data_IF_942386807302
#
_entry.id   IF_942386807302
#
_cell.length_a   1.000
_cell.length_b   1.000
_cell.length_c   1.000
_cell.angle_alpha   90.00
_cell.angle_beta   90.00
_cell.angle_gamma   90.00
#
_symmetry.space_group_name_H-M   'P 1'
#
loop_
_entity.id
_entity.type
_entity.pdbx_description
1 polymer ?
#
# COMPACT_ATOMS: atom_id res chain seq x y z
N UNK A 1 -47.51 16.90 63.73
CA UNK A 1 -47.28 17.73 62.30
C UNK A 1 -45.90 16.43 62.15
N UNK A 2 -46.02 15.70 61.08
CA UNK A 2 -44.78 14.30 60.55
C UNK A 2 -44.84 14.48 58.99
N UNK A 3 -44.34 14.86 58.49
CA UNK A 3 -44.08 15.31 57.39
C UNK A 3 -43.34 13.75 56.54
N UNK A 4 -44.34 13.31 55.78
CA UNK A 4 -44.10 12.02 54.97
C UNK A 4 -43.33 12.18 53.97
N UNK A 5 -41.92 10.98 54.32
CA UNK A 5 -40.49 10.96 53.10
C UNK A 5 -41.31 11.34 51.47
N UNK A 6 -41.04 11.86 51.18
CA UNK A 6 -41.26 11.84 49.65
C UNK A 6 -40.57 10.96 48.95
N UNK A 7 -40.62 9.84 48.57
CA UNK A 7 -39.61 9.13 48.06
C UNK A 7 -39.84 9.14 46.69
N UNK A 8 -38.39 10.29 46.34
CA UNK A 8 -38.28 10.64 45.02
C UNK A 8 -37.09 9.59 44.40
N UNK A 9 -37.67 8.66 44.03
CA UNK A 9 -37.19 8.01 42.96
C UNK A 9 -37.89 7.19 41.40
N UNK A 10 -37.83 8.09 40.60
CA UNK A 10 -37.81 7.47 39.24
C UNK A 10 -37.09 7.61 38.21
N UNK A 11 -36.22 8.91 38.03
CA UNK A 11 -35.54 9.17 37.37
C UNK A 11 -34.12 8.80 36.70
N UNK A 12 -33.27 8.17 37.61
CA UNK A 12 -32.09 7.11 37.59
C UNK A 12 -32.54 5.86 36.77
N UNK A 13 -33.50 5.10 37.14
CA UNK A 13 -34.24 4.37 36.36
C UNK A 13 -34.37 4.11 35.06
N UNK A 14 -34.94 4.99 34.24
CA UNK A 14 -35.22 5.73 33.19
C UNK A 14 -33.73 6.21 32.65
N UNK A 15 -33.42 7.19 32.82
CA UNK A 15 -31.70 7.05 32.74
C UNK A 15 -31.07 6.13 32.04
N UNK A 16 -30.45 5.37 33.26
CA UNK A 16 -30.31 3.85 32.94
C UNK A 16 -30.62 3.30 32.10
N UNK A 17 -32.10 2.86 31.60
CA UNK A 17 -32.77 2.56 30.05
C UNK A 17 -32.28 3.03 29.05
N UNK A 18 -32.48 4.39 29.14
CA UNK A 18 -32.28 5.31 28.03
C UNK A 18 -30.44 5.26 27.54
N UNK A 19 -29.78 5.21 28.21
CA UNK A 19 -28.39 4.78 28.37
C UNK A 19 -27.85 3.72 27.44
N UNK A 20 -28.46 2.34 28.16
CA UNK A 20 -28.56 0.98 28.01
C UNK A 20 -28.93 0.63 26.17
N UNK A 21 -30.41 1.39 25.76
CA UNK A 21 -31.24 1.14 24.68
C UNK A 21 -29.96 1.91 23.58
N UNK A 22 -29.11 3.18 24.18
CA UNK A 22 -28.56 3.73 23.32
C UNK A 22 -27.07 3.33 22.95
N UNK A 23 -26.43 2.32 23.57
CA UNK A 23 -25.80 1.62 23.66
C UNK A 23 -25.62 0.51 23.24
N UNK A 24 -26.93 0.09 23.05
CA UNK A 24 -27.25 -1.72 22.17
C UNK A 24 -27.28 -0.99 20.90
N UNK A 25 -27.82 -0.03 20.25
CA UNK A 25 -28.33 0.86 18.87
C UNK A 25 -26.51 1.16 18.56
N UNK A 26 -25.84 1.71 19.77
CA UNK A 26 -24.49 1.96 19.03
C UNK A 26 -23.60 1.25 18.86
N UNK A 27 -23.67 -0.43 19.21
CA UNK A 27 -23.30 -1.42 19.46
C UNK A 27 -23.64 -1.92 18.60
N UNK A 28 -24.98 -2.27 17.66
CA UNK A 28 -25.40 -3.04 16.26
C UNK A 28 -24.92 -2.09 15.41
N UNK A 29 -25.06 -0.91 15.30
CA UNK A 29 -24.34 0.03 14.21
C UNK A 29 -22.80 -0.42 13.75
N UNK A 30 -22.00 -0.21 14.71
CA UNK A 30 -20.70 -0.53 14.84
C UNK A 30 -20.45 -1.46 14.20
N UNK A 31 -21.19 -3.18 14.76
CA UNK A 31 -21.24 -3.84 14.35
C UNK A 31 -21.49 -4.23 13.07
N UNK A 32 -22.40 -3.79 12.13
CA UNK A 32 -23.10 -3.65 10.80
C UNK A 32 -22.37 -2.92 10.12
N UNK A 33 -21.57 -1.88 10.28
CA UNK A 33 -20.95 -0.99 9.60
C UNK A 33 -19.30 -2.01 9.41
N UNK A 34 -18.67 -3.12 10.66
CA UNK A 34 -17.93 -4.30 10.43
C UNK A 34 -18.18 -4.93 9.37
N UNK A 35 -19.19 -5.43 9.96
CA UNK A 35 -19.70 -6.22 8.84
C UNK A 35 -19.62 -5.91 7.41
N UNK A 36 -20.31 -4.37 7.16
CA UNK A 36 -20.31 -4.11 6.03
C UNK A 36 -18.76 -4.33 5.17
N UNK A 37 -17.31 -4.00 5.89
CA UNK A 37 -16.17 -3.73 5.66
C UNK A 37 -15.84 -5.28 5.32
N UNK A 38 -15.81 -5.62 6.51
CA UNK A 38 -15.32 -7.17 6.04
C UNK A 38 -16.13 -7.87 4.62
N UNK A 39 -17.43 -7.87 4.57
CA UNK A 39 -18.24 -8.29 3.29
C UNK A 39 -17.82 -7.53 2.47
N UNK A 40 -17.30 -6.68 2.15
CA UNK A 40 -16.18 -5.86 1.07
C UNK A 40 -15.20 -6.45 0.61
N UNK A 41 -14.18 -6.52 1.60
CA UNK A 41 -12.89 -7.38 1.49
C UNK A 41 -13.08 -8.24 0.89
N UNK A 42 -13.95 -9.49 1.39
CA UNK A 42 -13.95 -10.74 1.14
C UNK A 42 -14.58 -11.10 -0.88
N UNK A 43 -15.25 -9.67 -0.99
CA UNK A 43 -15.87 -9.99 -2.25
C UNK A 43 -15.12 -9.58 -3.65
N UNK A 44 -13.91 -8.67 -2.87
CA UNK A 44 -12.79 -7.76 -3.95
C UNK A 44 -11.74 -8.95 -4.34
N UNK A 45 -11.34 -9.91 -2.96
CA UNK A 45 -9.73 -10.30 -3.09
C UNK A 45 -10.07 -11.72 -4.06
N UNK A 46 -11.01 -12.50 -4.32
CA UNK A 46 -11.59 -13.14 -5.31
C UNK A 46 -10.80 -12.43 -7.17
N UNK A 47 -11.30 -10.83 -7.21
CA UNK A 47 -11.11 -10.64 -8.84
C UNK A 47 -9.13 -10.06 -8.29
N UNK A 48 -9.48 -9.20 -7.26
CA UNK A 48 -7.70 -9.27 -6.87
C UNK A 48 -6.62 -10.58 -7.28
N UNK A 49 -6.76 -11.54 -6.92
CA UNK A 49 -6.17 -12.65 -7.23
C UNK A 49 -6.11 -13.02 -8.41
N UNK A 50 -7.41 -12.91 -9.34
CA UNK A 50 -7.61 -13.29 -10.76
C UNK A 50 -6.69 -12.41 -11.61
N UNK A 51 -6.57 -11.20 -11.25
CA UNK A 51 -5.60 -10.14 -11.51
C UNK A 51 -4.21 -10.19 -11.84
N UNK A 52 -3.70 -10.63 -10.35
CA UNK A 52 -2.42 -11.22 -9.82
C UNK A 52 -2.18 -12.55 -10.53
N UNK A 53 -2.98 -13.38 -11.09
CA UNK A 53 -2.50 -14.53 -11.58
C UNK A 53 -2.70 -14.51 -12.89
N UNK A 54 -3.00 -13.56 -13.94
CA UNK A 54 -2.58 -12.88 -14.99
C UNK A 54 -1.68 -12.47 -14.73
N UNK A 55 -1.83 -11.32 -14.38
CA UNK A 55 0.02 -10.36 -14.41
C UNK A 55 1.02 -11.35 -14.23
N UNK A 56 1.34 -12.62 -13.28
CA UNK A 56 2.31 -13.72 -13.00
C UNK A 56 2.12 -14.40 -14.49
N UNK A 57 1.42 -14.67 -15.53
CA UNK A 57 1.15 -15.14 -16.71
C UNK A 57 1.89 -14.30 -17.42
N UNK A 58 0.96 -13.05 -17.45
CA UNK A 58 2.41 -12.13 -18.72
C UNK A 58 3.48 -11.82 -18.30
N UNK A 59 3.99 -11.91 -17.18
CA UNK A 59 5.04 -11.71 -16.59
C UNK A 59 5.83 -12.83 -17.40
N UNK A 60 5.68 -14.01 -17.05
CA UNK A 60 6.60 -14.99 -17.13
C UNK A 60 6.43 -15.52 -19.04
N UNK A 61 5.28 -14.88 -19.60
CA UNK A 61 5.12 -14.81 -21.28
C UNK A 61 6.09 -13.56 -22.13
N UNK A 62 6.62 -12.60 -20.94
CA UNK A 62 7.47 -11.75 -21.52
C UNK A 62 6.87 -10.61 -21.73
N UNK A 63 5.93 -10.51 -21.23
CA UNK A 63 4.59 -9.22 -21.40
C UNK A 63 4.74 -8.50 -20.04
N UNK A 64 5.99 -8.07 -19.58
CA UNK A 64 5.23 -6.95 -18.42
C UNK A 64 5.00 -5.99 -18.38
N UNK A 65 4.50 -4.87 -19.43
CA UNK A 65 3.47 -3.66 -19.76
C UNK A 65 2.36 -4.45 -19.22
N UNK A 66 1.96 -5.47 -19.65
CA UNK A 66 0.33 -6.40 -19.13
C UNK A 66 0.46 -7.08 -17.79
N UNK A 67 1.27 -7.14 -17.41
CA UNK A 67 1.91 -7.88 -15.99
C UNK A 67 1.51 -6.56 -15.25
N UNK A 68 1.83 -4.99 -15.29
CA UNK A 68 2.21 -4.13 -14.67
C UNK A 68 0.79 -3.67 -14.46
N UNK A 69 -0.25 -3.71 -15.63
CA UNK A 69 -1.72 -3.11 -15.74
C UNK A 69 -2.07 -4.11 -14.42
N UNK A 70 -2.29 -5.50 -14.80
CA UNK A 70 -3.09 -6.57 -13.83
C UNK A 70 -2.67 -6.55 -12.63
N UNK A 71 -1.25 -6.11 -12.30
CA UNK A 71 -0.58 -5.89 -10.60
C UNK A 71 -1.46 -4.39 -10.39
N UNK A 72 -1.16 -3.81 -11.21
CA UNK A 72 -2.06 -2.43 -10.76
C UNK A 72 -3.44 -2.31 -10.24
N UNK A 73 -4.21 -3.39 -11.23
CA UNK A 73 -5.50 -3.40 -11.27
C UNK A 73 -5.86 -3.90 -9.58
N UNK A 74 -4.88 -5.23 -9.51
CA UNK A 74 -5.30 -6.49 -8.58
C UNK A 74 -4.92 -4.88 -7.21
N UNK A 75 -3.58 -4.16 -6.78
CA UNK A 75 -3.34 -3.21 -5.87
C UNK A 75 -4.97 -2.37 -5.82
N UNK A 76 -5.16 -2.13 -6.68
CA UNK A 76 -6.79 -1.19 -6.51
C UNK A 76 -7.93 -2.16 -5.97
N UNK A 77 -7.97 -3.07 -5.59
CA UNK A 77 -8.44 -3.99 -4.68
C UNK A 77 -8.20 -4.27 -3.09
N UNK A 78 -6.95 -4.42 -3.47
CA UNK A 78 -5.85 -4.74 -2.30
C UNK A 78 -4.50 -4.11 -1.92
N UNK A 79 -4.73 -2.79 -1.90
CA UNK A 79 -3.80 -1.73 -2.29
C UNK A 79 -2.55 -2.30 -1.33
N UNK A 80 -2.81 -2.96 -0.09
CA UNK A 80 -1.53 -3.31 1.36
C UNK A 80 -1.14 -4.53 0.93
N UNK A 81 -1.57 -5.24 -0.25
CA UNK A 81 -0.93 -6.49 -0.69
C UNK A 81 0.50 -6.77 -1.03
N UNK A 82 1.61 -6.92 0.53
CA UNK A 82 2.92 -7.41 -0.26
C UNK A 82 3.25 -7.74 -1.12
N UNK A 83 2.75 -8.61 -1.80
CA UNK A 83 3.25 -9.76 -2.98
C UNK A 83 2.74 -9.14 -4.46
N UNK A 84 1.90 -8.57 -4.44
CA UNK A 84 1.18 -7.83 -4.88
C UNK A 84 2.00 -6.76 -5.85
N UNK A 85 2.65 -5.62 -4.45
CA UNK A 85 3.27 -4.79 -4.29
C UNK A 85 4.77 -5.02 -4.97
N UNK A 86 5.14 -6.30 -4.67
CA UNK A 86 6.79 -7.18 -5.08
C UNK A 86 6.41 -7.61 -6.75
N UNK A 87 5.55 -8.54 -6.70
CA UNK A 87 5.43 -8.53 -8.23
C UNK A 87 5.45 -7.35 -9.32
N UNK A 88 4.63 -6.67 -8.67
CA UNK A 88 4.77 -5.14 -9.75
C UNK A 88 5.68 -4.40 -9.97
N UNK A 89 7.06 -4.40 -8.87
CA UNK A 89 8.61 -4.06 -9.07
C UNK A 89 9.08 -4.94 -9.61
N UNK A 90 9.25 -6.10 -9.97
CA UNK A 90 9.54 -6.90 -10.89
C UNK A 90 9.22 -6.60 -12.36
N UNK A 91 7.79 -6.39 -12.65
CA UNK A 91 7.24 -6.18 -13.76
C UNK A 91 7.97 -4.70 -14.34
N UNK A 92 8.06 -4.01 -13.32
CA UNK A 92 8.91 -2.69 -13.55
C UNK A 92 9.98 -2.74 -14.04
N UNK A 93 10.88 -4.00 -13.30
CA UNK A 93 12.31 -3.38 -13.33
C UNK A 93 12.12 -4.80 -14.79
N UNK A 94 11.23 -5.43 -14.94
CA UNK A 94 11.45 -6.14 -16.47
C UNK A 94 11.01 -5.27 -17.52
N UNK A 95 10.26 -3.99 -17.37
CA UNK A 95 10.04 -3.48 -18.45
C UNK A 95 10.83 -2.04 -18.51
N UNK A 96 12.31 -2.22 -17.95
CA UNK A 96 13.00 -1.52 -17.59
C UNK A 96 12.64 0.52 -16.85
N UNK A 97 11.91 0.23 -16.29
CA UNK A 97 10.92 1.10 -15.17
C UNK A 97 11.43 1.40 -14.07
N UNK A 98 12.90 1.86 -13.79
CA UNK A 98 13.84 1.67 -12.69
C UNK A 98 13.05 2.23 -11.25
N UNK A 99 12.73 3.59 -11.77
CA UNK A 99 12.48 4.61 -11.02
C UNK A 99 11.09 4.08 -9.94
N UNK A 100 10.10 3.94 -10.98
CA UNK A 100 8.81 3.11 -10.30
C UNK A 100 9.36 1.83 -9.55
N UNK A 101 10.05 0.70 -9.69
CA UNK A 101 9.99 -0.29 -9.45
C UNK A 101 10.82 0.08 -8.00
N UNK A 102 11.96 1.14 -8.18
CA UNK A 102 12.51 1.54 -6.76
C UNK A 102 11.29 2.04 -5.56
N UNK A 103 10.74 3.03 -6.27
CA UNK A 103 9.99 3.29 -5.11
C UNK A 103 8.68 2.48 -4.40
N UNK A 104 8.03 1.32 -4.89
CA UNK A 104 7.54 0.06 -4.66
C UNK A 104 8.30 -0.98 -3.40
N UNK A 105 9.40 -0.49 -3.93
CA UNK A 105 10.36 -1.83 -3.16
C UNK A 105 10.91 -0.85 -1.53
N UNK A 106 11.25 0.65 -1.88
CA UNK A 106 11.52 1.45 -0.60
C UNK A 106 10.29 1.38 0.21
N UNK A 107 9.06 1.33 -0.30
CA UNK A 107 7.96 1.33 0.47
C UNK A 107 7.71 0.15 1.56
N UNK A 108 7.93 -1.38 0.29
CA UNK A 108 8.56 -2.46 1.32
C UNK A 108 9.35 -2.71 2.16
N UNK A 109 10.43 -1.90 1.87
CA UNK A 109 11.12 -1.59 3.20
C UNK A 109 11.40 -0.86 4.22
N UNK A 110 10.70 0.31 4.16
CA UNK A 110 10.14 1.00 5.44
C UNK A 110 9.50 0.27 6.11
N UNK A 111 8.47 -0.68 5.71
CA UNK A 111 7.74 -1.46 6.66
C UNK A 111 8.69 -2.74 6.98
N UNK A 112 9.63 -3.15 6.58
CA UNK A 112 10.31 -4.28 6.80
C UNK A 112 11.29 -4.67 6.38
N UNK A 113 12.27 -3.56 6.89
CA UNK A 113 13.81 -3.11 6.40
C UNK A 113 14.50 -4.77 6.40
N UNK A 114 14.11 -5.63 7.36
CA UNK A 114 14.90 -7.15 7.59
C UNK A 114 14.55 -7.60 6.13
N UNK A 115 13.71 -7.50 5.39
CA UNK A 115 12.92 -8.32 4.48
C UNK A 115 14.60 -9.13 3.60
N UNK A 116 14.80 -9.83 3.79
CA UNK A 116 15.96 -10.28 2.31
C UNK A 116 15.79 -10.32 1.15
N UNK A 117 14.61 -10.55 0.39
CA UNK A 117 13.68 -10.42 -0.90
C UNK A 117 13.81 -9.09 -1.35
N UNK A 118 13.47 -8.29 0.02
CA UNK A 118 13.03 -6.40 -0.91
C UNK A 118 14.44 -6.44 -0.90
N UNK A 119 15.22 -6.34 0.12
CA UNK A 119 16.72 -6.16 -0.15
C UNK A 119 17.89 -7.12 -1.30
N UNK A 120 17.10 -7.73 -1.62
CA UNK A 120 18.05 -8.49 -2.68
C UNK A 120 17.44 -7.81 -4.05
N UNK A 121 16.36 -7.20 -4.13
CA UNK A 121 15.89 -6.71 -5.27
C UNK A 121 16.38 -4.82 -5.34
N UNK A 122 16.54 -4.38 -4.38
CA UNK A 122 17.00 -3.14 -4.24
C UNK A 122 18.44 -3.06 -4.93
N UNK A 123 19.08 -4.30 -4.18
CA UNK A 123 20.58 -4.67 -4.61
C UNK A 123 20.84 -4.25 -5.88
N UNK A 124 19.98 -5.53 -6.88
CA UNK A 124 20.09 -5.56 -8.03
C UNK A 124 19.51 -4.51 -8.98
N UNK A 125 18.40 -3.53 -8.39
CA UNK A 125 18.18 -2.18 -8.80
C UNK A 125 19.54 -2.02 -9.38
N UNK A 126 19.93 -1.14 -8.03
CA UNK A 126 21.73 -0.41 -8.18
C UNK A 126 22.51 -0.53 -8.50
N UNK A 127 22.45 -2.36 -8.92
CA UNK A 127 23.56 -2.67 -9.79
C UNK A 127 23.33 -1.95 -11.51
N UNK A 128 22.04 -2.38 -11.90
CA UNK A 128 21.49 -2.00 -13.10
C UNK A 128 22.08 -0.73 -13.55
N UNK A 129 21.47 0.23 -12.49
CA UNK A 129 21.35 2.05 -12.32
C UNK A 129 23.20 2.13 -12.67
N UNK A 130 23.97 1.31 -12.17
CA UNK A 130 25.28 1.68 -11.98
C UNK A 130 26.17 1.10 -13.18
N UNK A 131 25.62 0.27 -13.53
CA UNK A 131 26.15 -0.24 -15.42
C UNK A 131 25.82 0.41 -16.42
N UNK A 132 24.16 0.85 -16.16
CA UNK A 132 24.52 2.28 -16.89
C UNK A 132 25.14 3.30 -17.05
N UNK A 133 24.88 3.70 -16.16
CA UNK A 133 25.71 4.84 -15.44
C UNK A 133 27.26 5.07 -15.99
N UNK A 134 27.64 3.85 -16.36
CA UNK A 134 28.80 3.16 -16.60
C UNK A 134 29.18 3.32 -18.16
N UNK A 135 27.83 3.16 -18.96
CA UNK A 135 28.18 2.55 -20.82
C UNK A 135 27.74 4.29 -21.51
N UNK A 136 27.36 5.12 -20.47
CA UNK A 136 27.51 6.40 -20.92
C UNK A 136 28.93 7.19 -20.44
N UNK A 137 29.57 7.24 -21.62
CA UNK A 137 30.76 8.17 -21.28
C UNK A 137 30.21 9.71 -21.32
N UNK A 138 30.03 9.84 -19.71
CA UNK A 138 30.28 11.44 -19.63
C UNK A 138 31.30 12.18 -20.52
N UNK A 139 31.08 12.78 -21.13
CA UNK A 139 31.58 13.22 -22.22
C UNK A 139 32.61 14.46 -21.31
N UNK A 140 33.47 14.14 -21.26
CA UNK A 140 34.49 15.01 -20.49
C UNK A 140 34.81 16.03 -21.57
N UNK A 141 34.02 17.02 -21.61
CA UNK A 141 34.30 17.87 -22.71
C UNK A 141 33.85 19.49 -22.32
N UNK A 142 33.74 19.68 -21.46
CA UNK A 142 33.28 21.32 -20.86
C UNK A 142 33.90 21.52 -19.42
N UNK A 143 35.11 21.68 -19.35
CA UNK A 143 36.11 21.92 -18.31
C UNK A 143 36.84 23.00 -18.89
N UNK A 144 37.54 24.08 -20.23
CA UNK A 144 38.44 24.55 -20.59
C UNK A 144 38.18 25.74 -21.20
N UNK A 145 36.96 26.27 -20.61
CA UNK A 145 36.21 27.73 -21.04
C UNK A 145 36.68 28.99 -19.94
N UNK A 146 37.24 28.72 -18.40
CA UNK A 146 36.92 29.89 -17.70
C UNK A 146 38.57 30.12 -17.10
N UNK A 147 39.65 29.78 -17.95
CA UNK A 147 40.91 30.22 -17.17
C UNK A 147 42.00 31.00 -17.95
N UNK A 148 40.96 31.44 -18.94
CA UNK A 148 41.57 32.88 -19.83
C UNK A 148 41.03 33.66 -20.11
N UNK A 149 40.33 34.47 -19.08
CA UNK A 149 40.00 36.36 -19.23
C UNK A 149 39.87 36.53 -17.98
N UNK A 150 40.89 37.25 -17.35
CA UNK A 150 41.11 38.56 -16.88
C UNK A 150 42.72 38.83 -16.73
N UNK A 151 43.50 39.57 -17.13
CA UNK A 151 44.31 40.59 -16.78
C UNK A 151 44.17 41.49 -15.42
#
# INVERSE_FOLDING_TARGET
MEASPTITQPTARREAMVLLTLSAIAILAIAGVFALVKRFHHWQGSLASRLYENGQRELQSGNPAKAIEDFRSALAFEGDNYQYQLSLAEALEAAGRYDEAESYLLNLWERQPQDGMVNLQLARLAAHRHLISSRIPIRAGEWRAWSSSTT
#
